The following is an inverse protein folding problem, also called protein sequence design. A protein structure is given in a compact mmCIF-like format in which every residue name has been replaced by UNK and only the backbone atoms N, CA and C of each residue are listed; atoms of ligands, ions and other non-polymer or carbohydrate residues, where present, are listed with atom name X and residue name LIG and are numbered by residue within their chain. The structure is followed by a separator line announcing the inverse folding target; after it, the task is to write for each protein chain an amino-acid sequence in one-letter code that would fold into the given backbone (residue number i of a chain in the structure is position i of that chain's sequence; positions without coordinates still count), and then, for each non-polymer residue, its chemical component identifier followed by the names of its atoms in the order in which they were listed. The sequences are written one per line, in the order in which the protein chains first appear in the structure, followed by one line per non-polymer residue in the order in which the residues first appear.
data_IF_859389836906
#
_entry.id   IF_859389836906
#
_cell.length_a   1.000
_cell.length_b   1.000
_cell.length_c   1.000
_cell.angle_alpha   90.00
_cell.angle_beta   90.00
_cell.angle_gamma   90.00
#
_symmetry.space_group_name_H-M   'P 1'
#
loop_
_entity.id
_entity.type
_entity.pdbx_description
1 polymer ?
#
# COMPACT_ATOMS: atom_id res chain seq x y z
N UNK A 1 -7.51 -29.65 14.01
CA UNK A 1 -8.04 -28.71 12.60
C UNK A 1 -7.68 -29.85 11.93
N UNK A 2 -8.36 -29.98 10.82
CA UNK A 2 -8.48 -30.57 9.27
C UNK A 2 -6.92 -29.92 8.52
N UNK A 3 -6.53 -30.56 7.76
CA UNK A 3 -5.87 -29.47 6.61
C UNK A 3 -7.24 -29.03 5.72
N UNK A 4 -8.28 -29.28 5.64
CA UNK A 4 -8.94 -28.95 4.80
C UNK A 4 -9.74 -27.80 5.66
N UNK A 5 -9.73 -27.18 6.77
CA UNK A 5 -10.04 -25.79 7.09
C UNK A 5 -9.25 -24.52 7.22
N UNK A 6 -8.01 -25.09 6.39
CA UNK A 6 -7.00 -24.00 5.57
C UNK A 6 -7.21 -23.92 3.73
N UNK A 7 -8.38 -24.71 3.68
CA UNK A 7 -8.76 -24.59 2.25
C UNK A 7 -9.94 -24.81 2.05
N UNK A 8 -10.28 -23.31 1.35
CA UNK A 8 -11.95 -22.76 1.24
C UNK A 8 -12.27 -23.87 0.19
N UNK A 9 -11.79 -24.81 -0.69
CA UNK A 9 -12.48 -25.91 -1.50
C UNK A 9 -11.27 -26.42 -1.79
N UNK A 10 -12.10 -27.75 -1.59
CA UNK A 10 -11.31 -29.14 -1.34
C UNK A 10 -10.93 -29.50 -2.95
N UNK A 11 -11.77 -29.00 -4.34
CA UNK A 11 -11.73 -29.18 -5.26
C UNK A 11 -11.99 -27.54 -6.16
N UNK A 12 -11.09 -26.79 -6.61
CA UNK A 12 -11.64 -25.99 -7.77
C UNK A 12 -11.43 -26.59 -9.07
N UNK A 13 -12.36 -25.46 -9.69
CA UNK A 13 -12.79 -26.10 -11.29
C UNK A 13 -10.97 -25.82 -11.93
N UNK A 14 -10.35 -26.70 -12.71
CA UNK A 14 -9.19 -26.66 -13.22
C UNK A 14 -9.17 -25.79 -14.58
N UNK A 15 -9.95 -24.55 -14.41
CA UNK A 15 -10.10 -23.03 -15.32
C UNK A 15 -8.82 -22.57 -14.98
N UNK A 16 -8.56 -21.93 -13.50
CA UNK A 16 -7.84 -21.34 -13.11
C UNK A 16 -6.30 -21.65 -13.47
N UNK A 17 -6.07 -23.21 -12.94
CA UNK A 17 -4.85 -23.74 -13.45
C UNK A 17 -4.51 -23.83 -15.04
N UNK A 18 -5.35 -24.08 -15.98
CA UNK A 18 -5.50 -24.12 -17.51
C UNK A 18 -5.21 -22.30 -17.74
N UNK A 19 -5.58 -21.60 -17.11
CA UNK A 19 -5.50 -20.30 -17.55
C UNK A 19 -4.10 -19.85 -16.91
N UNK A 20 -4.02 -20.61 -15.75
CA UNK A 20 -2.15 -20.37 -15.83
C UNK A 20 -0.98 -20.52 -16.30
N UNK A 21 -1.53 -22.01 -16.88
CA UNK A 21 -0.69 -22.60 -17.85
C UNK A 21 -0.70 -21.79 -19.12
N UNK A 22 -1.71 -21.80 -19.67
CA UNK A 22 -1.92 -20.80 -20.85
C UNK A 22 -1.17 -19.36 -20.75
N UNK A 23 -0.75 -18.86 -19.75
CA UNK A 23 -0.15 -17.85 -19.69
C UNK A 23 0.99 -17.68 -18.84
N UNK A 24 1.56 -18.57 -18.99
CA UNK A 24 3.26 -19.29 -19.04
C UNK A 24 3.24 -19.67 -20.11
N UNK A 25 2.70 -20.15 -20.65
CA UNK A 25 3.19 -20.93 -22.25
C UNK A 25 3.42 -19.54 -22.93
N UNK A 26 2.65 -18.65 -23.05
CA UNK A 26 2.34 -17.53 -23.75
C UNK A 26 3.70 -16.42 -23.72
N UNK A 27 3.36 -16.39 -22.76
CA UNK A 27 4.39 -15.43 -22.11
C UNK A 27 6.35 -15.72 -22.35
N UNK A 28 5.97 -17.22 -21.34
CA UNK A 28 7.47 -17.93 -21.79
C UNK A 28 8.45 -17.11 -20.36
N UNK A 29 9.47 -17.85 -20.04
CA UNK A 29 9.95 -17.24 -19.14
C UNK A 29 10.82 -16.05 -19.33
N UNK A 30 10.83 -15.21 -20.24
CA UNK A 30 11.44 -13.57 -20.28
C UNK A 30 10.35 -13.30 -20.14
N UNK A 31 9.07 -13.50 -21.09
CA UNK A 31 7.83 -12.45 -20.87
C UNK A 31 7.84 -12.40 -19.12
N UNK A 32 7.95 -13.24 -18.14
CA UNK A 32 7.54 -12.90 -17.23
C UNK A 32 8.39 -12.44 -16.12
N UNK A 33 9.85 -12.31 -17.04
CA UNK A 33 11.00 -11.64 -15.95
C UNK A 33 10.93 -10.34 -16.83
N UNK A 34 10.21 -10.10 -18.01
CA UNK A 34 10.22 -8.43 -18.43
C UNK A 34 8.76 -7.90 -17.63
N UNK A 35 7.89 -8.53 -17.54
CA UNK A 35 6.95 -8.01 -16.64
C UNK A 35 6.68 -7.97 -15.07
N UNK A 36 7.71 -8.68 -14.77
CA UNK A 36 8.05 -8.96 -13.14
C UNK A 36 9.36 -7.12 -13.15
N UNK A 37 10.44 -7.06 -13.94
CA UNK A 37 11.22 -6.06 -14.03
C UNK A 37 10.37 -4.43 -14.36
N UNK A 38 9.26 -4.80 -14.96
CA UNK A 38 8.54 -3.57 -15.24
C UNK A 38 7.47 -3.24 -14.29
N UNK A 39 7.06 -3.73 -12.94
CA UNK A 39 6.33 -3.72 -11.65
C UNK A 39 7.63 -3.44 -11.01
N UNK A 40 8.73 -3.86 -10.58
CA UNK A 40 9.65 -3.27 -9.83
C UNK A 40 9.91 -1.88 -10.21
N UNK A 41 10.17 -1.51 -11.45
CA UNK A 41 10.63 -0.29 -11.97
C UNK A 41 9.62 0.46 -11.07
N UNK A 42 8.06 0.36 -11.97
CA UNK A 42 7.25 1.06 -11.42
C UNK A 42 7.21 1.33 -9.91
N UNK A 43 7.19 0.23 -9.22
CA UNK A 43 7.31 0.21 -8.17
C UNK A 43 8.11 1.21 -7.24
N UNK A 44 9.72 0.85 -7.69
CA UNK A 44 10.72 1.73 -7.64
C UNK A 44 9.87 3.34 -7.43
N UNK A 45 9.94 3.61 -8.85
CA UNK A 45 9.05 5.04 -9.26
C UNK A 45 8.17 5.53 -7.79
N UNK A 46 6.97 4.71 -7.79
CA UNK A 46 5.91 5.01 -6.60
C UNK A 46 7.06 5.50 -5.51
N UNK A 47 7.77 4.68 -4.93
CA UNK A 47 8.16 5.52 -3.92
C UNK A 47 9.32 6.49 -3.96
N UNK A 48 9.98 6.81 -5.08
CA UNK A 48 10.48 8.31 -5.39
C UNK A 48 9.47 8.90 -5.27
N UNK A 49 8.01 9.22 -5.99
CA UNK A 49 6.87 9.99 -5.72
C UNK A 49 7.02 10.22 -4.68
N UNK A 50 7.08 9.37 -3.66
CA UNK A 50 6.37 9.12 -2.05
C UNK A 50 7.36 10.16 -0.82
N UNK A 51 8.42 10.08 -1.35
CA UNK A 51 9.79 10.35 -0.95
C UNK A 51 9.67 11.80 -0.92
N UNK A 52 9.35 12.32 -2.05
CA UNK A 52 9.04 14.27 -2.58
C UNK A 52 7.69 14.21 -0.92
N UNK A 53 7.03 13.87 -0.74
CA UNK A 53 5.72 13.97 0.19
C UNK A 53 6.28 14.41 1.56
N UNK A 54 6.33 15.25 2.17
CA UNK A 54 6.26 15.65 3.73
C UNK A 54 5.80 14.82 4.56
N UNK A 55 4.54 14.01 4.31
CA UNK A 55 3.23 13.99 5.48
C UNK A 55 3.02 12.42 4.97
N UNK A 56 4.20 11.45 4.46
CA UNK A 56 4.25 9.99 3.78
C UNK A 56 5.62 9.70 4.29
N UNK A 57 5.57 8.17 4.88
CA UNK A 57 6.62 7.82 4.87
C UNK A 57 6.57 6.30 4.71
N UNK A 58 7.09 5.78 3.46
CA UNK A 58 7.53 4.15 3.27
C UNK A 58 8.03 3.57 4.11
N UNK A 59 7.34 2.33 4.44
CA UNK A 59 7.59 1.52 5.37
C UNK A 59 9.27 0.04 4.96
N UNK A 60 9.42 0.71 3.75
CA UNK A 60 10.64 -0.52 3.27
C UNK A 60 11.81 0.17 3.30
N UNK A 61 12.66 -0.93 3.51
CA UNK A 61 14.18 -0.70 3.19
C UNK A 61 13.91 0.40 1.96
N UNK A 62 15.42 1.63 1.08
CA UNK A 62 15.63 1.57 -0.12
C UNK A 62 15.89 0.19 -0.56
N UNK A 63 16.35 -0.66 -0.34
CA UNK A 63 17.16 -1.85 -0.77
C UNK A 63 16.22 -2.78 -1.34
N UNK A 64 14.99 -2.45 -0.91
CA UNK A 64 13.93 -3.57 -1.19
C UNK A 64 13.51 -3.79 -2.60
N UNK A 65 13.30 -4.49 -3.31
CA UNK A 65 12.67 -5.07 -4.86
C UNK A 65 11.85 -5.55 -4.69
N UNK A 66 10.31 -5.37 -3.72
CA UNK A 66 9.47 -5.56 -3.82
C UNK A 66 8.53 -4.94 -4.47
N UNK A 67 7.48 -5.96 -5.16
CA UNK A 67 6.75 -4.30 -6.10
C UNK A 67 4.98 -4.01 -5.62
N UNK A 68 5.50 -4.44 -4.02
CA UNK A 68 4.19 -3.55 -3.07
C UNK A 68 5.18 -2.21 -2.87
N UNK A 69 4.43 -1.45 -2.59
CA UNK A 69 4.90 -0.50 -1.72
C UNK A 69 3.95 -0.38 -0.55
N UNK A 70 4.48 -0.03 0.84
CA UNK A 70 3.44 -0.14 1.85
C UNK A 70 4.16 1.49 2.22
N UNK A 71 3.25 2.39 2.61
CA UNK A 71 2.99 3.86 3.14
C UNK A 71 2.67 3.43 4.67
N UNK A 72 2.75 4.81 5.66
CA UNK A 72 2.03 5.43 6.27
C UNK A 72 1.73 6.85 6.15
N UNK A 73 0.45 7.14 6.64
CA UNK A 73 0.16 8.67 6.41
C UNK A 73 0.32 9.19 7.98
N UNK A 74 0.76 10.38 8.02
CA UNK A 74 0.56 11.01 9.60
C UNK A 74 -0.29 12.08 9.50
N UNK A 75 -0.87 12.24 10.76
CA UNK A 75 -1.79 13.62 10.97
C UNK A 75 -1.22 14.67 11.15
N UNK A 76 -1.43 16.08 11.03
CA UNK A 76 -0.86 17.19 10.79
C UNK A 76 0.34 17.64 12.32
N UNK A 77 -0.40 17.13 13.27
CA UNK A 77 0.27 17.18 14.86
C UNK A 77 1.78 16.69 14.69
N UNK A 78 2.03 15.73 14.36
CA UNK A 78 3.12 14.62 14.05
C UNK A 78 4.28 15.08 12.91
N UNK A 79 3.46 15.34 12.03
CA UNK A 79 4.38 16.21 10.91
C UNK A 79 5.29 17.43 11.53
N UNK A 80 4.33 18.14 12.04
CA UNK A 80 4.85 19.74 12.86
C UNK A 80 5.86 19.05 14.05
N UNK A 81 6.10 18.59 14.61
CA UNK A 81 6.12 17.82 15.68
C UNK A 81 7.52 16.82 15.17
N UNK A 82 7.92 16.77 14.18
CA UNK A 82 9.08 15.85 13.24
C UNK A 82 8.90 14.46 13.60
N UNK A 83 8.21 13.49 14.47
CA UNK A 83 7.80 12.51 14.90
C UNK A 83 7.24 11.34 13.68
N UNK A 84 7.58 11.58 12.20
CA UNK A 84 6.98 10.49 11.47
C UNK A 84 8.21 9.36 11.29
N UNK A 85 7.49 8.13 10.96
CA UNK A 85 8.33 7.11 11.21
C UNK A 85 9.01 6.68 12.43
N UNK A 86 9.16 7.53 13.70
CA UNK A 86 9.93 6.66 14.80
C UNK A 86 9.27 5.67 15.51
N UNK A 87 8.45 4.96 15.00
CA UNK A 87 7.94 3.88 14.87
C UNK A 87 8.22 2.48 14.35
N UNK A 88 8.69 2.83 13.53
CA UNK A 88 9.90 1.89 12.31
C UNK A 88 10.91 1.97 13.21
N UNK A 89 11.47 2.55 13.78
CA UNK A 89 12.88 2.39 14.95
C UNK A 89 13.10 1.96 16.27
N UNK A 90 11.93 1.07 16.71
CA UNK A 90 11.88 0.11 17.48
C UNK A 90 11.86 1.09 18.96
N UNK A 91 11.32 1.51 18.80
CA UNK A 91 11.48 2.78 19.94
C UNK A 91 10.34 2.55 21.52
N UNK A 92 10.95 2.05 22.41
CA UNK A 92 9.80 1.52 23.55
C UNK A 92 9.11 3.01 23.84
N UNK A 93 8.31 2.92 24.68
CA UNK A 93 7.13 4.03 24.98
C UNK A 93 6.48 4.53 24.07
N UNK A 94 6.24 4.44 22.53
CA UNK A 94 5.39 5.16 21.71
C UNK A 94 4.22 4.47 20.88
N UNK A 95 3.22 4.01 21.81
CA UNK A 95 2.23 3.23 22.46
C UNK A 95 1.02 3.85 21.55
N UNK A 96 0.93 5.06 22.71
CA UNK A 96 -0.21 5.86 22.11
C UNK A 96 0.02 6.57 20.64
N UNK A 97 1.69 6.90 19.92
CA UNK A 97 1.77 7.24 18.96
C UNK A 97 1.24 6.13 17.81
N UNK A 98 1.91 4.71 18.17
CA UNK A 98 1.32 4.43 17.31
C UNK A 98 -0.31 4.07 16.98
N UNK A 99 -1.23 4.26 18.09
CA UNK A 99 -2.50 3.80 18.20
C UNK A 99 -3.51 4.60 17.70
N UNK A 100 -2.48 6.39 17.78
CA UNK A 100 -3.04 7.48 17.36
C UNK A 100 -2.89 7.51 15.85
N UNK A 101 -1.62 6.90 15.16
CA UNK A 101 -1.66 6.64 13.68
C UNK A 101 -2.31 5.44 13.30
N UNK A 102 -2.48 4.52 13.63
CA UNK A 102 -3.47 3.60 13.59
C UNK A 102 -4.61 4.13 13.47
N UNK A 103 -5.32 4.31 14.21
CA UNK A 103 -6.35 5.32 14.06
C UNK A 103 -7.02 6.18 13.20
N UNK A 104 -5.98 7.29 13.43
CA UNK A 104 -6.21 8.06 12.18
C UNK A 104 -5.66 7.56 10.48
N UNK A 105 -4.91 6.37 10.08
CA UNK A 105 -4.67 6.45 9.04
C UNK A 105 -6.25 5.16 8.80
N UNK A 106 -6.81 4.27 9.76
CA UNK A 106 -8.13 3.63 9.68
C UNK A 106 -9.36 5.14 9.14
N UNK A 107 -9.42 6.02 9.48
CA UNK A 107 -10.51 7.23 9.74
C UNK A 107 -10.09 7.43 8.27
N UNK A 108 -8.65 7.89 8.40
CA UNK A 108 -8.66 8.71 6.60
C UNK A 108 -9.38 7.36 5.68
N UNK A 109 -8.86 5.80 5.99
CA UNK A 109 -9.64 4.99 4.38
C UNK A 109 -10.95 4.57 4.75
N UNK A 110 -11.83 4.86 5.52
CA UNK A 110 -13.36 4.74 5.91
C UNK A 110 -13.79 5.79 5.48
N UNK A 111 -13.11 7.18 5.32
CA UNK A 111 -13.54 8.46 5.01
C UNK A 111 -13.44 8.26 3.41
N UNK A 112 -12.39 7.84 2.97
CA UNK A 112 -11.75 8.04 1.71
C UNK A 112 -12.68 7.06 0.82
N UNK A 113 -12.75 5.92 1.20
CA UNK A 113 -13.51 4.53 0.58
C UNK A 113 -15.47 5.39 0.18
N UNK A 114 -15.76 6.44 0.99
CA UNK A 114 -16.98 7.20 0.78
C UNK A 114 -17.16 8.36 -0.03
N UNK A 115 -15.60 8.81 0.28
CA UNK A 115 -15.60 10.21 -0.72
C UNK A 115 -15.16 10.44 -2.04
N UNK A 116 -14.12 9.34 -2.17
CA UNK A 116 -13.13 9.47 -3.15
C UNK A 116 -14.17 8.69 -4.40
N UNK A 117 -13.94 9.93 -5.43
CA UNK A 117 -14.68 9.30 -6.96
C UNK A 117 -13.60 8.68 -7.68
N UNK A 118 -13.66 7.22 -7.41
CA UNK A 118 -13.38 5.95 -7.95
C UNK A 118 -13.58 6.69 -9.85
N UNK A 119 -12.20 7.24 -10.17
CA UNK A 119 -12.39 6.83 -12.24
C UNK A 119 -11.69 5.38 -12.62
N UNK A 120 -12.59 4.43 -13.13
CA UNK A 120 -11.85 3.17 -12.94
C UNK A 120 -10.94 2.67 -13.39
N UNK A 121 -10.33 3.44 -13.94
CA UNK A 121 -9.22 3.49 -14.50
C UNK A 121 -7.87 3.87 -13.38
N UNK A 122 -7.91 4.53 -12.58
CA UNK A 122 -7.23 4.94 -11.46
C UNK A 122 -6.65 3.31 -10.54
N UNK A 123 -5.33 3.36 -10.39
CA UNK A 123 -4.96 2.43 -9.36
C UNK A 123 -5.68 2.91 -7.84
N UNK A 124 -6.11 1.47 -7.59
CA UNK A 124 -6.93 0.94 -6.65
C UNK A 124 -5.77 1.06 -4.96
N UNK A 125 -5.33 1.67 -3.92
CA UNK A 125 -4.73 1.48 -3.00
C UNK A 125 -5.76 1.04 -1.88
N UNK A 126 -5.01 -0.43 -1.40
CA UNK A 126 -5.82 -1.07 -0.21
C UNK A 126 -4.90 -0.52 1.17
N UNK A 127 -5.76 -1.15 2.48
CA UNK A 127 -5.65 -0.68 3.68
C UNK A 127 -5.39 -1.88 4.04
N UNK A 128 -4.26 -1.87 5.04
CA UNK A 128 -4.24 -3.16 5.90
C UNK A 128 -3.70 -2.51 7.19
N UNK A 129 -4.80 -3.53 8.40
CA UNK A 129 -4.46 -3.18 9.77
C UNK A 129 -3.36 -3.43 10.44
N UNK A 130 -2.78 -4.36 10.29
CA UNK A 130 -1.51 -4.97 10.78
C UNK A 130 -0.63 -5.52 10.03
N UNK A 131 0.33 -4.89 8.73
CA UNK A 131 1.03 -5.27 8.18
C UNK A 131 2.54 -5.64 8.46
N UNK A 132 2.68 -4.67 9.26
CA UNK A 132 3.91 -4.92 9.97
C UNK A 132 4.19 -4.83 11.82
N UNK A 133 4.37 -6.25 12.35
CA UNK A 133 4.78 -6.18 13.16
C UNK A 133 6.19 -5.71 14.12
N UNK A 134 5.98 -4.37 14.84
CA UNK A 134 7.35 -3.78 15.56
C UNK A 134 7.57 -3.83 17.01
N UNK A 135 7.99 -4.65 18.04
CA UNK A 135 8.17 -4.47 19.06
C UNK A 135 6.58 -5.07 19.63
N UNK A 136 6.01 -6.08 19.08
CA UNK A 136 5.22 -6.70 19.53
C UNK A 136 3.52 -5.84 19.16
N UNK A 137 3.60 -4.92 18.27
CA UNK A 137 2.81 -3.66 17.51
C UNK A 137 2.08 -4.14 16.55
N UNK A 138 1.43 -4.36 15.88
CA UNK A 138 0.71 -3.75 14.36
C UNK A 138 0.52 -2.66 14.11
N UNK A 139 1.47 -2.38 12.65
CA UNK A 139 1.45 -0.79 12.36
C UNK A 139 0.22 -1.46 11.09
N UNK A 140 -0.69 -0.31 11.32
CA UNK A 140 -1.76 0.19 9.95
C UNK A 140 -0.73 0.27 8.72
N UNK A 141 -1.22 0.36 7.77
CA UNK A 141 -0.48 1.21 6.32
C UNK A 141 -1.34 0.27 5.28
N UNK A 142 -1.04 1.81 4.14
CA UNK A 142 -1.99 1.91 3.08
C UNK A 142 -1.00 0.99 1.95
N UNK A 143 -1.25 0.31 0.89
CA UNK A 143 -0.80 -0.76 -0.31
C UNK A 143 -0.49 -0.32 -1.61
N UNK A 144 0.25 0.58 -2.02
CA UNK A 144 0.30 0.60 -3.33
C UNK A 144 0.77 -0.29 -4.20
N UNK A 145 0.71 -0.43 -4.94
CA UNK A 145 0.90 -1.80 -6.07
C UNK A 145 0.45 -1.79 -7.50
N UNK A 146 1.79 -1.51 -8.83
CA UNK A 146 1.19 -1.73 -9.79
C UNK A 146 0.80 -3.10 -10.10
N UNK A 147 -0.12 -3.49 -10.75
CA UNK A 147 -1.17 -4.81 -10.96
C UNK A 147 -0.95 -5.32 -12.35
N UNK A 148 -0.72 -4.11 -13.27
CA UNK A 148 -1.16 -4.53 -14.78
C UNK A 148 0.75 -4.02 -15.23
N UNK A 149 0.56 -4.77 -16.14
CA UNK A 149 2.15 -4.17 -17.08
C UNK A 149 2.10 -3.83 -18.42
N UNK A 150 0.66 -2.55 -18.19
CA UNK A 150 0.32 -1.58 -19.28
C UNK A 150 -0.07 -0.19 -18.37
N UNK A 151 0.15 -0.47 -17.03
CA UNK A 151 0.35 0.88 -16.16
C UNK A 151 1.34 1.50 -16.94
N UNK A 152 1.25 2.86 -16.72
CA UNK A 152 2.28 3.76 -16.70
C UNK A 152 2.70 4.89 -15.82
N UNK A 153 3.82 5.18 -15.99
CA UNK A 153 4.39 6.64 -14.59
C UNK A 153 3.51 7.67 -14.45
N UNK A 154 2.86 8.08 -15.72
CA UNK A 154 1.62 9.04 -15.53
C UNK A 154 0.49 8.50 -14.40
N UNK A 155 -0.26 6.88 -14.75
CA UNK A 155 -0.71 6.72 -13.84
C UNK A 155 -0.46 6.38 -12.26
N UNK A 156 0.84 6.68 -12.28
CA UNK A 156 1.32 6.68 -10.62
C UNK A 156 1.36 7.75 -10.36
N UNK A 157 1.68 9.01 -11.35
CA UNK A 157 1.88 10.00 -10.37
C UNK A 157 0.33 10.52 -10.48
N UNK A 158 -0.43 10.59 -11.06
CA UNK A 158 -1.68 10.54 -10.96
C UNK A 158 -2.57 9.60 -9.52
N UNK A 159 -2.65 8.70 -9.33
CA UNK A 159 -2.79 7.70 -8.01
C UNK A 159 -2.13 8.40 -7.14
N UNK A 160 -0.58 8.57 -6.63
CA UNK A 160 0.10 9.55 -5.91
C UNK A 160 -0.64 10.99 -5.41
N UNK A 161 -1.11 11.33 -6.01
CA UNK A 161 -1.71 12.66 -6.69
C UNK A 161 -3.05 12.93 -5.81
N UNK A 162 -4.03 12.11 -6.36
CA UNK A 162 -5.15 11.48 -5.84
C UNK A 162 -5.05 11.04 -4.95
N UNK A 163 -4.35 10.57 -3.67
CA UNK A 163 -3.99 9.93 -2.40
C UNK A 163 -3.70 11.03 -1.12
N UNK A 164 -2.65 12.15 -2.08
CA UNK A 164 -2.48 13.11 -1.32
C UNK A 164 -3.46 14.32 -1.55
N UNK A 165 -4.04 14.18 -2.51
CA UNK A 165 -5.31 15.58 -2.15
C UNK A 165 -6.63 15.07 -1.35
N UNK A 166 -6.77 14.06 -1.32
CA UNK A 166 -7.85 12.97 -0.76
C UNK A 166 -7.58 13.28 0.62
N UNK A 167 -6.25 13.10 1.48
CA UNK A 167 -5.41 13.28 3.18
C UNK A 167 -5.12 14.25 2.98
N UNK A 168 -5.00 15.35 2.30
CA UNK A 168 -5.26 17.18 2.81
C UNK A 168 -7.04 17.59 3.32
N UNK A 169 -7.75 16.77 2.20
CA UNK A 169 -9.66 17.22 2.29
C UNK A 169 -9.42 16.49 3.56
N UNK A 170 -9.00 15.10 3.98
CA UNK A 170 -9.32 14.53 5.01
C UNK A 170 -8.76 15.37 6.50
N UNK A 171 -7.62 15.96 6.46
CA UNK A 171 -7.29 16.81 7.58
C UNK A 171 -8.27 17.48 7.45
N UNK A 172 -8.43 18.25 6.77
CA UNK A 172 -9.25 20.07 6.78
C UNK A 172 -10.40 19.67 7.17
N UNK A 173 -11.62 18.52 6.68
CA UNK A 173 -12.53 18.72 6.70
C UNK A 173 -13.26 17.98 8.23
N UNK A 174 -12.26 16.80 8.66
CA UNK A 174 -12.64 15.74 9.66
C UNK A 174 -11.41 15.76 11.17
N UNK A 175 -9.99 15.52 10.24
CA UNK A 175 -8.69 15.11 11.56
C UNK A 175 -8.95 16.66 12.41
N UNK A 176 -9.00 17.98 11.60
CA UNK A 176 -8.48 19.25 12.32
C UNK A 176 -9.57 19.61 13.19
N UNK A 177 -10.96 19.36 13.16
CA UNK A 177 -12.56 19.59 13.42
C UNK A 177 -12.59 18.98 15.08
#
# INVERSE_FOLDING_TARGET
DSPADFTLETSRAGGAALSALAALHSMGANGYRRNLALLVDLSLYTRELLFEEQDVVVCHPESSLGYVTMLRLYPPEFIDEGRMGLELMDGEGLGDFVDRVNSYMKQFFVWDSENRMVDRESLEYSFSSGYVNIGGRNLSGIKLYPVSPLMTRRDLDETVGILMSQKRKFDAEVWNK
#
